data_IF_181702104896
#
_entry.id   IF_181702104896
#
_cell.length_a   1.000
_cell.length_b   1.000
_cell.length_c   1.000
_cell.angle_alpha   90.00
_cell.angle_beta   90.00
_cell.angle_gamma   90.00
#
_symmetry.space_group_name_H-M   'P 1'
#
loop_
_entity.id
_entity.type
_entity.pdbx_description
1 polymer ?
#
# COMPACT_ATOMS: atom_id res chain seq x y z
N UNK A 1 14.81 -10.72 -37.95
CA UNK A 1 13.76 -10.07 -37.21
C UNK A 1 14.89 -9.23 -35.90
N UNK A 2 15.88 -9.24 -36.17
CA UNK A 2 17.13 -8.82 -35.13
C UNK A 2 17.23 -7.70 -36.06
N UNK A 3 17.84 -7.37 -37.45
CA UNK A 3 17.62 -6.42 -38.55
C UNK A 3 16.64 -5.23 -38.52
N UNK A 4 15.35 -5.52 -37.90
CA UNK A 4 14.56 -4.55 -37.95
C UNK A 4 14.71 -3.22 -36.79
N UNK A 5 15.17 -4.22 -35.81
CA UNK A 5 15.07 -3.23 -34.60
C UNK A 5 16.56 -2.50 -34.58
N UNK A 6 17.45 -2.55 -35.58
CA UNK A 6 18.85 -1.77 -35.38
C UNK A 6 18.86 -0.17 -36.01
N UNK A 7 18.02 -0.27 -36.81
CA UNK A 7 17.37 1.24 -37.19
C UNK A 7 16.69 1.94 -36.00
N UNK A 8 16.08 1.73 -35.44
CA UNK A 8 15.17 2.35 -34.29
C UNK A 8 15.88 3.24 -33.62
N UNK A 9 15.51 4.92 -33.99
CA UNK A 9 16.00 5.56 -33.25
C UNK A 9 15.21 5.52 -31.68
N UNK A 10 15.72 5.21 -30.59
CA UNK A 10 15.02 5.02 -29.78
C UNK A 10 15.01 6.57 -28.80
N UNK A 11 14.44 7.17 -29.10
CA UNK A 11 13.97 8.75 -28.60
C UNK A 11 13.63 8.10 -27.21
N UNK A 12 14.77 8.33 -26.36
CA UNK A 12 14.23 8.50 -24.81
C UNK A 12 12.54 9.26 -24.24
N UNK A 13 11.79 8.21 -23.83
CA UNK A 13 10.30 8.98 -23.80
C UNK A 13 10.49 10.11 -22.66
N UNK A 14 10.07 11.50 -23.13
CA UNK A 14 10.19 12.19 -21.62
C UNK A 14 9.10 12.30 -21.48
N UNK A 15 8.78 11.07 -19.73
CA UNK A 15 7.75 10.93 -19.40
C UNK A 15 7.46 12.25 -18.20
N UNK A 16 6.53 12.76 -18.85
CA UNK A 16 6.30 14.18 -18.49
C UNK A 16 6.22 13.97 -16.85
N UNK A 17 6.89 14.60 -15.59
CA UNK A 17 6.42 14.96 -14.53
C UNK A 17 4.91 15.45 -13.54
N UNK A 18 4.32 15.13 -14.40
CA UNK A 18 2.67 15.52 -13.89
C UNK A 18 2.03 14.13 -13.79
N UNK A 19 2.20 13.06 -14.75
CA UNK A 19 1.66 11.40 -13.95
C UNK A 19 1.96 10.67 -12.58
N UNK A 20 2.39 11.09 -12.31
CA UNK A 20 3.19 10.61 -10.50
C UNK A 20 1.99 10.53 -9.59
N UNK A 21 1.66 9.12 -10.12
CA UNK A 21 0.46 8.13 -9.05
C UNK A 21 1.26 8.00 -7.67
N UNK A 22 0.37 8.30 -6.70
CA UNK A 22 0.84 7.87 -5.73
C UNK A 22 -0.22 7.36 -4.90
N UNK A 23 -0.51 6.85 -3.39
CA UNK A 23 -0.90 5.71 -3.02
C UNK A 23 -0.69 4.54 -3.24
N UNK A 24 0.72 3.67 -3.02
CA UNK A 24 1.22 2.43 -3.72
C UNK A 24 0.64 1.55 -2.56
N UNK A 25 0.58 2.08 -1.43
CA UNK A 25 -0.34 1.05 -0.10
C UNK A 25 -1.59 0.46 -0.72
N UNK A 26 -2.18 1.07 -1.48
CA UNK A 26 -3.51 0.41 -1.97
C UNK A 26 -3.19 -1.25 -2.49
N UNK A 27 -1.92 -1.35 -2.81
CA UNK A 27 -1.23 -3.16 -3.48
C UNK A 27 -1.12 -3.82 -1.91
N UNK A 28 -1.53 -3.38 -0.82
CA UNK A 28 -1.33 -4.46 0.23
C UNK A 28 -2.60 -4.21 0.92
N UNK A 29 -3.88 -4.03 0.16
CA UNK A 29 -5.25 -3.94 0.27
C UNK A 29 -5.46 -5.02 -0.17
N UNK A 30 -6.99 -5.82 0.67
CA UNK A 30 -7.42 -7.16 0.30
C UNK A 30 -8.09 -7.13 -1.41
N UNK A 31 -8.63 -5.95 -1.65
CA UNK A 31 -9.23 -5.67 -2.48
C UNK A 31 -8.42 -4.34 -3.23
N UNK A 32 -8.64 -4.04 -4.50
CA UNK A 32 -8.07 -2.75 -5.52
C UNK A 32 -9.58 -1.86 -5.87
N UNK A 33 -10.41 -2.92 -5.71
CA UNK A 33 -11.65 -1.21 -6.37
C UNK A 33 -12.82 -2.03 -5.00
N UNK A 34 -13.28 -0.70 -4.55
CA UNK A 34 -14.48 -0.87 -3.44
C UNK A 34 -15.31 0.25 -4.05
N UNK A 35 -16.47 -0.27 -3.54
CA UNK A 35 -17.71 0.74 -3.57
C UNK A 35 -17.75 2.07 -3.49
N UNK A 36 -17.50 2.43 -2.01
CA UNK A 36 -17.23 3.79 -1.47
C UNK A 36 -16.28 3.25 -0.27
N UNK A 37 -15.42 4.27 0.19
CA UNK A 37 -14.22 4.85 0.66
C UNK A 37 -14.92 5.85 1.66
N UNK A 38 -14.32 5.72 2.93
CA UNK A 38 -14.20 7.29 3.57
C UNK A 38 -13.07 7.52 3.84
N UNK A 39 -12.50 8.66 3.50
CA UNK A 39 -11.57 9.17 4.10
C UNK A 39 -11.66 10.42 5.08
N UNK A 40 -10.96 10.17 6.56
CA UNK A 40 -10.90 10.98 7.60
C UNK A 40 -9.93 11.93 7.58
N UNK A 41 -10.24 12.88 7.07
CA UNK A 41 -9.15 14.01 6.85
C UNK A 41 -8.82 14.45 5.42
N UNK A 42 -7.92 15.59 4.81
CA UNK A 42 -7.86 15.46 3.66
C UNK A 42 -6.63 14.76 2.90
N UNK A 43 -7.25 14.08 1.74
CA UNK A 43 -5.59 13.07 1.43
C UNK A 43 -4.76 14.21 0.67
N UNK A 44 -3.58 13.86 0.53
CA UNK A 44 -2.45 14.59 -0.06
C UNK A 44 -3.31 14.67 -1.33
N UNK A 45 -2.52 16.07 -2.26
CA UNK A 45 -2.93 16.50 -3.14
C UNK A 45 -2.63 15.03 -4.82
N UNK A 46 -1.43 14.14 -4.60
CA UNK A 46 -0.63 13.10 -5.32
C UNK A 46 -2.00 12.35 -5.36
N UNK A 47 -2.44 11.75 -3.71
CA UNK A 47 -2.95 10.66 -3.85
C UNK A 47 -4.28 10.84 -4.37
N UNK A 48 -5.09 11.68 -4.46
CA UNK A 48 -5.91 11.71 -4.84
C UNK A 48 -6.61 11.28 -6.32
N UNK A 49 -5.80 11.64 -6.89
CA UNK A 49 -6.00 11.02 -8.67
C UNK A 49 -6.01 9.12 -8.28
N UNK A 50 -5.45 8.68 -7.44
CA UNK A 50 -5.53 6.86 -7.34
C UNK A 50 -6.59 6.66 -6.23
N UNK A 51 -6.68 7.19 -5.45
CA UNK A 51 -7.84 7.22 -4.22
C UNK A 51 -9.27 7.18 -5.64
N UNK A 52 -9.36 8.16 -5.92
CA UNK A 52 -10.34 8.37 -7.04
C UNK A 52 -10.34 6.94 -8.17
N UNK A 53 -9.72 6.09 -8.34
CA UNK A 53 -9.80 4.65 -8.73
C UNK A 53 -9.92 4.15 -8.12
N UNK A 54 -9.65 3.82 -6.75
CA UNK A 54 -10.16 3.00 -5.74
C UNK A 54 -11.64 2.67 -5.33
N UNK A 55 -12.67 3.97 -5.44
CA UNK A 55 -13.91 3.68 -4.87
C UNK A 55 -14.59 4.51 -6.22
N UNK A 56 -15.66 3.67 -6.35
CA UNK A 56 -16.85 4.61 -7.30
C UNK A 56 -17.04 5.58 -6.69
N UNK A 57 -17.03 6.01 -4.96
CA UNK A 57 -17.42 7.37 -4.59
C UNK A 57 -16.33 7.21 -3.48
N UNK A 58 -15.77 8.28 -3.11
CA UNK A 58 -14.61 8.45 -1.86
C UNK A 58 -15.84 9.72 -1.20
N UNK A 59 -16.16 9.57 -0.05
CA UNK A 59 -16.78 10.43 1.22
C UNK A 59 -15.14 11.00 2.00
N UNK A 60 -14.74 11.76 1.73
CA UNK A 60 -13.83 12.95 2.52
C UNK A 60 -14.51 14.12 3.64
N UNK A 61 -14.28 13.76 5.21
CA UNK A 61 -14.95 14.20 5.89
C UNK A 61 -13.44 14.91 6.58
N UNK A 62 -13.73 16.11 6.85
CA UNK A 62 -12.80 16.66 7.50
C UNK A 62 -13.25 17.83 8.49
N UNK A 63 -12.32 18.02 9.46
CA UNK A 63 -12.87 19.62 10.68
C UNK A 63 -11.65 20.47 10.14
N UNK A 64 -11.33 20.63 9.22
CA UNK A 64 -10.73 21.81 8.53
C UNK A 64 -10.58 22.21 6.72
N UNK A 65 -11.87 23.40 6.75
CA UNK A 65 -12.45 23.78 5.70
C UNK A 65 -11.70 24.30 4.98
N UNK A 66 -10.60 24.84 4.84
CA UNK A 66 -9.43 25.48 3.94
C UNK A 66 -8.73 24.23 3.44
N UNK A 67 -8.49 23.58 3.87
CA UNK A 67 -8.06 22.35 3.13
C UNK A 67 -8.64 21.62 2.25
N UNK A 68 -10.66 21.20 3.15
CA UNK A 68 -11.31 20.80 2.20
C UNK A 68 -11.37 22.04 0.42
N UNK A 69 -11.41 22.96 0.81
CA UNK A 69 -11.45 23.97 -0.06
C UNK A 69 -10.24 23.53 -1.17
N UNK A 70 -9.54 23.58 -1.15
CA UNK A 70 -7.91 23.52 -1.65
C UNK A 70 -7.75 22.21 -2.25
N UNK A 71 -8.75 21.20 -1.55
CA UNK A 71 -9.02 19.53 -1.82
C UNK A 71 -10.19 20.04 -2.97
N UNK A 72 -11.11 20.15 -2.91
CA UNK A 72 -12.33 20.68 -4.13
C UNK A 72 -11.40 21.56 -5.25
N UNK A 73 -10.76 22.25 -5.37
CA UNK A 73 -9.82 22.97 -6.00
C UNK A 73 -9.06 22.19 -6.85
N UNK A 74 -8.38 21.22 -6.22
CA UNK A 74 -7.32 20.28 -7.05
C UNK A 74 -8.05 19.25 -7.67
N UNK A 75 -9.25 18.99 -6.94
CA UNK A 75 -10.10 18.19 -7.63
C UNK A 75 -11.20 18.61 -9.19
N UNK A 76 -11.28 19.69 -9.07
CA UNK A 76 -11.67 20.58 -10.59
C UNK A 76 -10.86 21.03 -11.50
N UNK A 77 -9.51 20.53 -10.68
CA UNK A 77 -8.29 20.93 -11.72
C UNK A 77 -8.28 19.78 -12.33
N UNK A 78 -7.82 18.32 -11.88
CA UNK A 78 -7.99 17.22 -12.30
C UNK A 78 -9.04 16.39 -13.08
N UNK A 79 -10.36 17.02 -12.76
CA UNK A 79 -11.56 16.63 -13.29
C UNK A 79 -11.57 15.06 -12.80
N UNK A 80 -12.06 15.15 -11.50
CA UNK A 80 -11.95 14.41 -10.12
C UNK A 80 -13.63 14.41 -9.55
N UNK A 81 -14.41 13.70 -10.20
CA UNK A 81 -15.83 13.93 -9.68
C UNK A 81 -16.23 12.92 -9.11
N UNK A 82 -16.02 11.88 -8.50
CA UNK A 82 -16.33 10.91 -7.38
C UNK A 82 -16.39 11.51 -5.83
N UNK A 83 -15.46 12.85 -5.92
CA UNK A 83 -15.69 12.69 -4.20
C UNK A 83 -16.72 13.77 -3.51
N UNK A 84 -17.29 13.24 -2.46
CA UNK A 84 -18.21 13.80 -1.24
C UNK A 84 -17.12 14.44 -0.18
N UNK A 85 -17.67 15.87 -0.29
CA UNK A 85 -17.00 16.58 0.78
C UNK A 85 -17.75 17.17 1.55
N UNK A 86 -17.23 16.52 3.10
CA UNK A 86 -18.49 16.44 4.46
C UNK A 86 -17.36 17.19 5.42
N UNK A 87 -17.72 18.31 5.84
CA UNK A 87 -17.12 19.12 6.59
C UNK A 87 -17.96 18.62 8.26
N UNK A 88 -17.12 19.18 9.06
CA UNK A 88 -17.61 18.42 10.58
C UNK A 88 -17.38 19.33 11.72
N UNK A 89 -17.40 19.02 12.46
CA UNK A 89 -17.25 19.54 13.91
C UNK A 89 -16.33 19.50 14.34
N UNK A 90 -16.33 17.97 14.66
CA UNK A 90 -15.70 16.81 15.38
C UNK A 90 -16.17 15.28 14.70
N UNK A 91 -14.95 14.87 14.37
CA UNK A 91 -14.87 13.19 14.17
C UNK A 91 -15.97 12.36 14.92
N UNK A 92 -15.91 12.26 16.15
CA UNK A 92 -16.89 11.82 16.82
C UNK A 92 -18.50 11.81 16.46
N UNK A 93 -18.71 12.78 16.15
CA UNK A 93 -20.25 12.97 15.46
C UNK A 93 -20.58 12.80 14.23
N UNK A 94 -19.75 11.79 13.32
CA UNK A 94 -20.19 10.78 11.94
C UNK A 94 -21.66 10.34 11.83
N UNK A 95 -22.61 11.51 10.86
CA UNK A 95 -23.91 10.63 11.20
C UNK A 95 -23.77 9.55 9.60
N UNK A 96 -22.92 8.77 9.89
CA UNK A 96 -23.13 7.40 8.63
C UNK A 96 -24.19 6.38 9.40
N UNK A 97 -24.56 5.66 8.49
CA UNK A 97 -24.81 4.51 9.32
C UNK A 97 -23.76 3.39 9.38
N UNK A 98 -24.17 2.59 10.17
CA UNK A 98 -23.10 1.42 10.61
C UNK A 98 -23.28 0.19 9.04
N UNK A 99 -21.80 -0.24 9.26
CA UNK A 99 -21.11 -1.40 8.34
C UNK A 99 -21.47 -0.98 6.62
N UNK A 100 -21.11 0.39 6.43
CA UNK A 100 -21.54 1.10 5.35
C UNK A 100 -20.00 1.21 4.45
N UNK A 101 -18.81 1.32 5.51
CA UNK A 101 -17.58 1.23 4.55
C UNK A 101 -16.61 -0.10 4.55
N UNK A 102 -16.44 -0.32 3.08
CA UNK A 102 -15.11 -1.31 3.28
C UNK A 102 -14.08 -0.48 3.06
N UNK A 103 -13.26 0.74 3.16
CA UNK A 103 -12.02 0.95 3.30
C UNK A 103 -12.54 2.68 4.42
N UNK A 104 -11.82 2.85 5.29
CA UNK A 104 -11.64 3.89 5.96
C UNK A 104 -10.16 4.20 5.56
N UNK A 105 -9.73 5.48 5.48
CA UNK A 105 -8.56 6.02 5.22
C UNK A 105 -8.13 7.03 6.33
N UNK A 106 -7.36 7.00 6.68
CA UNK A 106 -6.58 7.77 7.21
C UNK A 106 -4.98 8.52 6.90
N UNK A 107 -5.36 9.67 6.32
CA UNK A 107 -4.28 9.57 5.35
C UNK A 107 -3.02 10.89 5.99
N UNK A 108 -3.65 11.39 7.12
CA UNK A 108 -2.24 12.11 7.73
C UNK A 108 -2.30 11.49 9.25
N UNK A 109 -1.13 12.46 10.07
CA UNK A 109 -0.48 11.98 11.15
C UNK A 109 -1.64 12.95 12.10
N UNK A 110 -2.48 13.87 12.31
CA UNK A 110 -3.22 14.14 12.65
C UNK A 110 -4.79 13.66 13.43
N UNK A 111 -5.39 12.71 12.15
CA UNK A 111 -6.54 11.89 12.10
C UNK A 111 -5.68 10.80 13.06
N UNK A 112 -4.52 10.22 12.38
CA UNK A 112 -4.39 8.55 13.15
C UNK A 112 -3.82 9.21 14.66
N UNK A 113 -3.24 10.31 14.91
CA UNK A 113 -3.35 10.80 16.17
C UNK A 113 -4.50 10.61 16.92
N UNK A 114 -5.52 11.73 16.80
CA UNK A 114 -6.90 11.66 17.21
C UNK A 114 -7.26 9.85 17.51
N UNK A 115 -7.42 9.18 16.00
CA UNK A 115 -7.84 7.73 16.43
C UNK A 115 -6.92 7.05 16.89
N UNK A 116 -6.02 7.30 17.36
CA UNK A 116 -5.20 6.68 18.44
C UNK A 116 -5.53 6.60 19.94
N UNK A 117 -5.85 7.70 19.92
CA UNK A 117 -5.79 8.85 21.43
C UNK A 117 -7.74 8.47 21.97
N UNK A 118 -8.40 8.81 20.87
CA UNK A 118 -10.38 8.71 20.96
C UNK A 118 -11.00 7.63 21.03
N UNK A 119 -11.09 6.92 22.22
CA UNK A 119 -12.33 5.49 22.26
C UNK A 119 -13.41 5.90 21.61
N UNK A 120 -14.11 6.76 21.61
CA UNK A 120 -15.37 7.12 21.07
C UNK A 120 -15.17 7.05 19.54
N UNK A 121 -14.02 8.45 18.84
CA UNK A 121 -14.55 7.79 17.84
C UNK A 121 -13.56 6.41 16.81
N UNK A 122 -12.79 5.85 17.48
CA UNK A 122 -12.61 4.36 17.06
C UNK A 122 -13.68 3.34 17.42
N UNK A 123 -14.33 3.71 18.32
CA UNK A 123 -16.45 2.80 18.53
C UNK A 123 -16.60 3.04 17.37
N UNK A 124 -16.82 4.21 17.27
CA UNK A 124 -17.31 5.08 15.62
C UNK A 124 -16.81 4.48 14.66
N UNK A 125 -15.62 4.62 13.97
CA UNK A 125 -15.03 4.31 12.87
C UNK A 125 -15.11 2.52 12.86
N UNK A 126 -14.62 1.59 14.14
CA UNK A 126 -15.61 0.14 13.72
C UNK A 126 -17.08 -0.38 13.18
N UNK A 127 -17.88 0.49 13.88
CA UNK A 127 -19.52 0.82 13.64
C UNK A 127 -19.35 1.06 11.80
N UNK A 128 -18.78 2.17 11.50
CA UNK A 128 -18.79 2.30 10.32
C UNK A 128 -18.07 1.22 9.38
N UNK A 129 -17.16 0.69 9.55
CA UNK A 129 -16.57 -0.78 8.42
C UNK A 129 -17.21 -2.06 8.31
N UNK A 130 -17.92 -2.01 7.03
CA UNK A 130 -18.34 -3.11 6.58
C UNK A 130 -17.79 -4.49 7.53
N UNK A 131 -18.57 -5.62 7.19
CA UNK A 131 -17.95 -7.03 7.89
C UNK A 131 -16.55 -7.34 7.42
N UNK A 132 -16.31 -7.10 5.92
CA UNK A 132 -15.00 -7.36 5.32
C UNK A 132 -14.28 -5.70 5.37
N UNK A 133 -14.49 -4.83 6.09
CA UNK A 133 -13.85 -3.57 6.06
C UNK A 133 -12.30 -3.37 6.79
N UNK A 134 -11.53 -2.69 6.27
CA UNK A 134 -10.26 -2.16 6.20
C UNK A 134 -10.50 -0.40 6.71
N UNK A 135 -9.38 -0.81 7.87
CA UNK A 135 -9.07 0.81 8.50
C UNK A 135 -7.41 0.76 8.02
N UNK A 136 -7.30 1.71 7.44
CA UNK A 136 -6.02 1.97 6.97
C UNK A 136 -4.86 3.30 7.55
N UNK A 137 -4.27 3.20 8.19
CA UNK A 137 -3.23 4.71 8.41
C UNK A 137 -1.98 4.33 8.80
N UNK A 138 -1.07 5.35 8.99
CA UNK A 138 0.01 5.43 8.92
C UNK A 138 0.58 6.08 10.20
N UNK A 139 1.85 4.89 11.23
CA UNK A 139 2.34 5.42 12.31
C UNK A 139 3.46 6.04 11.97
N UNK A 140 4.10 7.16 12.73
CA UNK A 140 5.21 8.26 12.24
C UNK A 140 5.93 8.08 14.00
N UNK A 141 6.76 7.61 14.15
CA UNK A 141 7.70 8.00 15.32
C UNK A 141 7.26 6.64 16.79
N UNK A 142 7.60 6.92 17.49
CA UNK A 142 7.80 5.70 18.55
C UNK A 142 6.16 6.12 19.50
N UNK A 143 5.52 7.71 19.93
CA UNK A 143 4.41 7.33 20.26
C UNK A 143 3.34 7.31 18.90
N UNK A 144 3.38 6.95 18.07
CA UNK A 144 2.21 6.42 17.21
C UNK A 144 1.82 5.01 17.33
N UNK A 145 3.55 3.75 17.70
CA UNK A 145 3.91 3.06 17.80
C UNK A 145 2.92 1.88 19.16
N UNK A 146 3.28 2.54 20.31
CA UNK A 146 3.32 2.24 21.66
C UNK A 146 1.35 2.35 21.48
N UNK A 147 0.66 3.79 20.89
CA UNK A 147 -0.60 3.38 20.83
C UNK A 147 -1.46 2.63 20.29
N UNK A 148 -0.86 2.40 18.78
CA UNK A 148 -1.55 1.61 18.16
C UNK A 148 -1.28 -0.21 18.32
N UNK A 149 -0.16 -0.20 19.12
CA UNK A 149 0.02 -1.36 19.71
C UNK A 149 -0.93 -2.26 20.76
N UNK A 150 -1.23 -1.06 21.48
CA UNK A 150 -2.69 -1.11 22.11
C UNK A 150 -3.50 -1.15 21.71
N UNK A 151 -3.87 -0.34 20.65
CA UNK A 151 -5.06 -0.41 19.79
C UNK A 151 -5.32 -1.82 19.00
N UNK A 152 -4.19 -2.48 18.38
CA UNK A 152 -3.93 -3.89 17.71
C UNK A 152 -4.12 -4.61 18.63
N UNK A 153 -3.98 -5.00 20.04
CA UNK A 153 -4.25 -5.76 21.01
C UNK A 153 -5.53 -5.94 21.39
N UNK A 154 -6.56 -4.59 21.55
CA UNK A 154 -7.74 -4.09 21.98
C UNK A 154 -8.43 -4.54 20.81
N UNK A 155 -7.99 -4.97 19.33
CA UNK A 155 -8.97 -4.84 18.26
C UNK A 155 -9.10 -6.64 18.25
N UNK A 156 -7.46 -7.25 17.80
CA UNK A 156 -7.40 -8.59 17.79
C UNK A 156 -8.10 -9.40 19.34
N UNK A 157 -8.03 -8.76 20.50
CA UNK A 157 -8.76 -9.51 21.38
C UNK A 157 -10.12 -9.32 21.60
N UNK A 158 -10.83 -8.48 21.01
CA UNK A 158 -12.35 -8.45 20.91
C UNK A 158 -12.72 -9.24 19.85
N UNK A 159 -11.73 -9.89 19.02
CA UNK A 159 -12.28 -10.89 17.94
C UNK A 159 -12.88 -9.86 17.15
N UNK A 160 -12.92 -8.40 17.12
CA UNK A 160 -13.15 -7.58 15.93
C UNK A 160 -12.53 -7.90 14.49
N UNK A 161 -11.17 -8.58 14.56
CA UNK A 161 -10.62 -8.94 12.94
C UNK A 161 -9.08 -9.44 13.23
N UNK A 162 -8.43 -8.86 12.32
CA UNK A 162 -7.29 -9.47 12.39
C UNK A 162 -6.03 -7.91 11.63
N UNK A 163 -4.77 -7.67 12.27
CA UNK A 163 -4.05 -6.55 12.17
C UNK A 163 -2.73 -6.90 11.16
N UNK A 164 -2.42 -6.17 10.16
CA UNK A 164 -1.06 -6.66 9.34
C UNK A 164 -0.43 -5.12 9.17
N UNK A 165 1.04 -5.60 9.77
CA UNK A 165 1.61 -3.98 9.84
C UNK A 165 2.54 -3.83 8.97
N UNK A 166 2.94 -3.16 8.10
CA UNK A 166 4.24 -2.87 7.28
C UNK A 166 5.12 -1.80 7.12
N UNK A 167 6.74 -1.94 7.36
CA UNK A 167 7.46 -1.06 7.41
C UNK A 167 7.72 -0.51 5.90
N UNK A 168 7.45 0.69 5.99
CA UNK A 168 7.28 1.47 4.58
C UNK A 168 8.52 2.47 4.47
N UNK A 169 8.87 2.37 2.92
CA UNK A 169 10.26 3.52 2.46
C UNK A 169 9.89 4.38 1.38
N UNK A 170 10.11 5.21 0.98
CA UNK A 170 11.03 6.15 1.94
C UNK A 170 9.76 6.97 2.94
N UNK A 171 10.74 6.86 4.24
CA UNK A 171 10.51 7.40 5.28
C UNK A 171 10.04 8.59 5.09
N UNK A 172 9.48 9.38 4.54
CA UNK A 172 8.71 10.45 4.36
C UNK A 172 8.28 10.58 2.70
N UNK A 173 7.08 11.22 2.43
CA UNK A 173 6.56 11.13 0.55
C UNK A 173 5.58 10.20 0.86
N UNK A 174 5.68 9.33 -0.29
CA UNK A 174 5.06 8.06 -0.91
C UNK A 174 5.70 7.01 -0.60
N UNK A 175 4.54 5.40 -0.27
CA UNK A 175 5.58 4.50 -0.19
C UNK A 175 5.64 3.99 -1.54
N UNK A 176 6.93 3.06 -1.88
CA UNK A 176 7.75 2.61 -2.74
C UNK A 176 8.52 1.49 -2.09
N UNK A 177 8.20 0.87 -0.94
CA UNK A 177 8.28 -0.77 -0.71
C UNK A 177 7.81 -0.36 0.72
N UNK A 178 6.97 -1.83 1.11
CA UNK A 178 6.58 -2.21 2.30
C UNK A 178 7.02 -3.83 2.71
N UNK A 179 7.59 -4.10 3.57
CA UNK A 179 7.85 -5.17 4.81
C UNK A 179 7.11 -5.60 5.67
N UNK A 180 6.72 -6.49 5.54
CA UNK A 180 5.99 -7.30 7.18
C UNK A 180 6.82 -6.82 8.29
N UNK A 181 6.08 -6.37 9.43
CA UNK A 181 6.95 -6.18 10.42
C UNK A 181 7.20 -7.56 10.56
N UNK A 182 8.17 -7.54 12.05
CA UNK A 182 9.23 -8.54 12.22
C UNK A 182 9.33 -9.82 11.27
N UNK A 183 9.78 -9.46 10.24
CA UNK A 183 10.39 -10.40 9.30
C UNK A 183 11.49 -10.41 8.77
N UNK A 184 12.48 -10.91 9.81
CA UNK A 184 13.88 -10.33 9.66
C UNK A 184 14.61 -10.72 8.44
N UNK A 185 14.32 -11.68 7.86
CA UNK A 185 14.94 -12.35 6.72
C UNK A 185 14.06 -11.60 5.39
N UNK A 186 13.01 -11.27 5.22
CA UNK A 186 12.50 -10.44 3.89
C UNK A 186 13.09 -8.64 4.20
N UNK A 187 13.05 -8.39 5.64
CA UNK A 187 13.97 -7.12 6.05
C UNK A 187 15.14 -7.72 5.26
N UNK A 188 16.18 -8.69 5.57
CA UNK A 188 17.49 -8.61 5.53
C UNK A 188 17.23 -8.35 3.41
N UNK A 189 16.54 -9.18 2.83
CA UNK A 189 16.57 -9.68 1.64
C UNK A 189 16.11 -7.62 0.82
N UNK A 190 15.45 -7.13 1.19
CA UNK A 190 15.32 -5.74 0.75
C UNK A 190 16.33 -5.27 0.96
N UNK A 191 16.93 -5.04 2.11
CA UNK A 191 18.28 -4.25 2.60
C UNK A 191 19.18 -4.10 1.83
N UNK A 192 19.25 -5.89 0.97
CA UNK A 192 20.31 -6.79 -0.30
C UNK A 192 20.20 -5.99 -1.75
N UNK A 193 18.93 -6.51 -1.88
CA UNK A 193 18.39 -6.39 -3.05
C UNK A 193 17.38 -5.37 -4.03
N UNK A 194 16.43 -5.29 -2.54
CA UNK A 194 15.12 -4.10 -2.85
C UNK A 194 16.08 -2.78 -2.58
N UNK A 195 16.06 -1.90 -1.24
CA UNK A 195 15.94 -0.48 -1.54
C UNK A 195 16.92 0.32 -1.64
N UNK A 196 17.89 -0.28 -2.28
CA UNK A 196 19.30 0.15 -2.47
C UNK A 196 19.52 -0.03 -3.72
N UNK A 197 20.19 0.84 -4.49
CA UNK A 197 20.41 0.69 -5.87
C UNK A 197 22.15 1.40 -5.89
N UNK A 198 22.99 1.56 -6.93
CA UNK A 198 24.53 1.16 -6.48
C UNK A 198 25.25 3.27 -6.29
N UNK A 199 23.90 3.44 -5.79
CA UNK A 199 24.70 4.96 -4.99
C UNK A 199 25.42 5.37 -4.15
N UNK A 200 26.34 6.15 -3.75
CA UNK A 200 27.29 5.95 -2.60
C UNK A 200 26.77 5.81 -1.02
N UNK A 201 26.23 7.11 -1.40
CA UNK A 201 25.00 7.61 -0.24
C UNK A 201 23.93 6.17 0.17
N UNK A 202 23.31 5.79 -0.18
CA UNK A 202 22.62 4.79 -0.83
C UNK A 202 23.22 3.47 0.07
N UNK A 203 24.84 3.35 -0.05
CA UNK A 203 25.90 2.10 0.81
C UNK A 203 25.82 2.61 2.22
N UNK A 204 26.19 3.61 2.64
CA UNK A 204 26.66 3.72 4.01
C UNK A 204 24.94 3.39 4.42
N UNK A 205 23.76 4.31 3.91
CA UNK A 205 22.61 3.93 4.68
C UNK A 205 22.57 2.03 5.05
N UNK A 206 22.64 1.57 3.59
CA UNK A 206 22.69 0.03 4.04
C UNK A 206 23.64 -0.79 4.88
N UNK A 207 24.80 -0.32 5.20
CA UNK A 207 25.58 -0.98 5.74
C UNK A 207 24.66 -0.78 7.63
N UNK A 208 24.49 0.71 7.49
CA UNK A 208 23.45 0.47 8.85
C UNK A 208 22.47 -0.18 9.06
N UNK A 209 21.14 0.03 7.82
CA UNK A 209 19.75 -0.90 7.59
C UNK A 209 20.40 -2.06 7.70
N UNK A 210 21.61 -2.85 7.23
CA UNK A 210 22.05 -4.36 7.24
C UNK A 210 21.92 -4.69 8.58
N UNK A 211 22.90 -3.73 9.66
CA UNK A 211 23.47 -4.68 11.01
C UNK A 211 21.98 -4.19 11.67
N UNK A 212 21.24 -3.33 11.77
CA UNK A 212 19.95 -3.27 12.41
C UNK A 212 18.73 -4.00 11.89
N UNK A 213 18.63 -4.72 10.50
CA UNK A 213 18.12 -5.79 10.35
C UNK A 213 18.65 -7.01 10.64
N UNK A 214 19.81 -7.03 11.27
CA UNK A 214 20.25 -8.79 11.50
C UNK A 214 20.14 -8.99 13.07
N UNK A 215 19.73 -7.55 13.47
CA UNK A 215 19.84 -7.93 15.00
C UNK A 215 18.14 -7.73 15.27
N UNK A 216 17.71 -7.43 14.21
CA UNK A 216 16.26 -7.28 14.35
C UNK A 216 15.32 -5.64 14.96
N UNK A 217 15.99 -4.51 15.15
CA UNK A 217 16.17 -3.40 15.87
C UNK A 217 15.52 -2.56 14.55
N UNK A 218 15.46 -2.91 12.95
CA UNK A 218 15.25 -2.26 11.95
C UNK A 218 13.62 -2.20 12.28
N UNK A 219 12.56 -3.23 13.00
CA UNK A 219 11.37 -2.44 13.50
C UNK A 219 11.16 -1.82 14.87
N UNK A 220 12.34 -1.65 15.51
CA UNK A 220 12.50 -0.83 16.54
C UNK A 220 12.31 0.53 15.89
N UNK A 221 13.77 0.96 15.02
CA UNK A 221 14.21 2.20 14.34
C UNK A 221 13.46 2.83 13.20
N UNK A 222 12.47 1.72 12.45
CA UNK A 222 11.87 2.12 11.51
C UNK A 222 10.91 3.39 11.51
N UNK A 223 11.16 4.48 11.08
CA UNK A 223 10.47 5.23 11.76
C UNK A 223 8.91 5.48 11.25
N UNK A 224 8.63 4.75 10.10
CA UNK A 224 7.30 4.64 9.39
C UNK A 224 7.09 3.43 8.77
N UNK A 225 5.51 3.17 9.31
CA UNK A 225 4.75 1.74 9.14
C UNK A 225 3.86 2.28 8.79
N UNK A 226 3.05 1.26 8.16
CA UNK A 226 1.27 1.34 7.03
C UNK A 226 0.76 0.39 8.13
N UNK A 227 -0.18 0.40 8.73
CA UNK A 227 -1.01 -0.79 9.57
C UNK A 227 -2.52 -0.26 9.28
N UNK A 228 -2.83 -1.81 8.87
CA UNK A 228 -4.80 -2.47 8.40
C UNK A 228 -5.10 -2.81 9.20
N UNK A 229 -6.00 -2.41 9.59
CA UNK A 229 -7.05 -3.21 10.30
C UNK A 229 -8.64 -3.99 9.73
N UNK A 230 -8.58 -5.04 10.05
CA UNK A 230 -9.38 -5.90 8.89
C UNK A 230 -10.38 -6.69 9.92
N UNK A 231 -11.75 -6.26 9.08
CA UNK A 231 -12.74 -6.95 10.35
C UNK A 231 -13.04 -8.38 10.31
N UNK A 232 -12.62 -8.72 9.00
CA UNK A 232 -13.38 -10.38 9.03
C UNK A 232 -12.63 -11.52 8.95
N UNK A 233 -10.93 -11.33 8.91
CA UNK A 233 -9.92 -11.88 8.53
C UNK A 233 -9.15 -12.39 9.59
N UNK A 234 -9.93 -12.92 10.78
CA UNK A 234 -9.26 -13.43 11.85
C UNK A 234 -8.05 -14.37 11.61
N UNK A 235 -7.57 -15.45 10.36
CA UNK A 235 -6.88 -16.17 10.18
C UNK A 235 -6.43 -15.88 8.84
N UNK A 236 -6.21 -14.43 8.49
CA UNK A 236 -4.86 -13.90 7.33
C UNK A 236 -3.58 -13.67 8.51
N UNK A 237 -2.79 -14.22 7.84
CA UNK A 237 -1.12 -14.26 8.24
C UNK A 237 -0.82 -12.89 8.50
N UNK A 238 -0.41 -12.24 9.02
CA UNK A 238 -0.17 -10.91 8.99
C UNK A 238 0.71 -10.63 7.80
N UNK A 239 1.44 -11.58 6.88
CA UNK A 239 2.21 -11.02 6.08
C UNK A 239 2.02 -12.13 4.97
N UNK A 240 0.71 -12.31 5.11
CA UNK A 240 -0.20 -13.14 3.77
C UNK A 240 -0.24 -12.42 2.35
N UNK A 241 -0.16 -12.93 1.46
CA UNK A 241 -0.51 -12.08 -0.06
C UNK A 241 -1.70 -11.55 -0.38
N UNK A 242 -2.16 -10.26 -0.50
CA UNK A 242 -3.74 -9.61 -0.51
C UNK A 242 -4.27 -11.07 -1.37
N UNK A 243 -5.59 -10.45 -1.12
CA UNK A 243 -6.84 -11.43 -1.48
C UNK A 243 -7.18 -11.91 -2.92
N UNK A 244 -7.10 -10.51 -3.90
CA UNK A 244 -7.09 -10.86 -5.19
C UNK A 244 -5.35 -11.33 -5.76
N UNK A 245 -4.60 -11.18 -4.88
CA UNK A 245 -3.13 -11.57 -5.14
C UNK A 245 -3.71 -13.08 -5.28
N UNK A 246 -3.94 -13.90 -4.38
CA UNK A 246 -4.17 -15.37 -3.88
C UNK A 246 -5.10 -15.82 -4.71
N UNK A 247 -6.26 -15.16 -5.16
CA UNK A 247 -7.37 -15.82 -6.17
C UNK A 247 -6.89 -15.47 -7.31
N UNK A 248 -6.22 -14.84 -8.38
CA UNK A 248 -5.50 -14.77 -9.38
C UNK A 248 -4.74 -15.66 -9.62
N UNK A 249 -3.43 -16.21 -8.56
CA UNK A 249 -2.78 -17.34 -8.34
C UNK A 249 -3.46 -18.73 -8.74
N UNK A 250 -4.52 -18.57 -7.57
CA UNK A 250 -5.28 -19.77 -7.75
C UNK A 250 -6.24 -20.55 -8.80
N UNK A 251 -6.54 -19.34 -9.43
CA UNK A 251 -7.00 -19.97 -10.63
C UNK A 251 -5.68 -20.16 -11.78
N UNK A 252 -4.55 -20.18 -11.68
CA UNK A 252 -3.37 -20.40 -12.36
C UNK A 252 -3.07 -22.04 -11.73
N UNK A 253 -3.78 -22.50 -10.77
CA UNK A 253 -3.04 -23.84 -9.96
C UNK A 253 -1.79 -22.79 -8.58
N UNK A 254 -2.05 -21.89 -8.61
CA UNK A 254 -0.77 -21.41 -7.79
C UNK A 254 -1.29 -21.48 -6.16
N UNK A 255 -1.00 -22.20 -5.46
CA UNK A 255 -1.24 -22.03 -3.78
C UNK A 255 0.07 -21.18 -3.42
N UNK A 256 -0.85 -19.62 -2.72
CA UNK A 256 -0.14 -18.94 -2.13
C UNK A 256 -0.66 -18.82 -0.12
N UNK A 257 -1.23 -19.66 0.20
CA UNK A 257 -1.84 -19.15 1.32
C UNK A 257 -0.48 -19.32 2.31
N UNK A 258 0.08 -20.13 2.24
CA UNK A 258 1.75 -20.53 2.67
C UNK A 258 2.83 -18.86 2.68
N UNK A 259 2.41 -18.46 1.53
CA UNK A 259 3.33 -17.10 1.46
C UNK A 259 3.11 -15.87 2.08
N UNK A 260 4.74 -15.29 1.95
CA UNK A 260 4.93 -14.42 2.94
C UNK A 260 5.23 -13.70 1.74
N UNK A 261 4.66 -11.84 1.89
CA UNK A 261 5.00 -10.75 1.00
C UNK A 261 5.59 -9.99 1.40
N UNK A 262 6.70 -8.97 0.34
CA UNK A 262 7.15 -8.32 0.24
C UNK A 262 7.00 -7.23 -0.49
N UNK A 263 6.77 -6.00 -0.73
CA UNK A 263 5.97 -4.67 -2.09
C UNK A 263 7.04 -3.99 -2.59
N UNK A 264 7.78 -3.75 -3.67
CA UNK A 264 8.00 -3.18 -4.14
C UNK A 264 7.21 -2.21 -5.50
N UNK A 265 7.34 -0.80 -5.13
CA UNK A 265 6.26 -0.62 -6.00
C UNK A 265 7.56 1.30 -6.78
N UNK A 266 8.68 0.52 -7.14
CA UNK A 266 9.62 1.64 -7.52
C UNK A 266 9.46 2.45 -8.92
N UNK A 267 9.94 3.82 -8.72
CA UNK A 267 9.43 4.60 -9.65
C UNK A 267 8.23 5.73 -9.48
N UNK A 268 8.32 6.43 -10.64
CA UNK A 268 6.94 7.33 -10.41
C UNK A 268 5.97 7.51 -11.67
N UNK A 269 5.57 6.44 -12.04
CA UNK A 269 5.12 6.41 -13.66
C UNK A 269 4.55 5.07 -13.52
N UNK A 270 2.88 5.51 -14.12
CA UNK A 270 1.90 4.36 -13.90
C UNK A 270 2.15 3.09 -15.50
N UNK A 271 3.00 3.15 -15.62
CA UNK A 271 3.66 2.34 -16.87
C UNK A 271 4.65 1.62 -15.72
N UNK A 272 5.15 1.71 -14.40
CA UNK A 272 6.19 1.29 -13.77
C UNK A 272 5.16 -0.59 -13.46
N UNK A 273 6.24 -1.26 -13.25
CA UNK A 273 5.77 -2.41 -12.47
C UNK A 273 5.67 -2.10 -10.87
N UNK A 274 4.46 -2.80 -10.19
CA UNK A 274 4.15 -3.59 -8.35
C UNK A 274 5.02 -4.73 -8.68
N UNK A 275 5.90 -4.84 -7.82
CA UNK A 275 6.83 -6.65 -7.71
C UNK A 275 6.33 -6.43 -6.42
N UNK A 276 5.77 -7.99 -6.39
CA UNK A 276 6.11 -8.93 -5.58
C UNK A 276 6.79 -9.97 -5.12
N UNK A 277 7.62 -9.98 -4.11
CA UNK A 277 8.32 -10.88 -3.75
C UNK A 277 7.63 -11.83 -2.51
N UNK A 278 7.56 -12.97 -3.17
CA UNK A 278 6.77 -13.94 -1.98
C UNK A 278 7.62 -14.99 -1.65
N UNK A 279 7.82 -15.24 -0.22
CA UNK A 279 8.75 -16.14 0.19
C UNK A 279 7.94 -17.39 1.22
N UNK A 280 8.09 -18.48 0.81
CA UNK A 280 7.52 -19.39 1.46
C UNK A 280 7.85 -19.51 3.32
N UNK A 281 7.04 -19.83 4.21
CA UNK A 281 6.97 -20.14 5.07
C UNK A 281 8.84 -19.89 6.07
N UNK A 282 9.61 -20.60 5.66
CA UNK A 282 11.29 -20.67 6.49
C UNK A 282 12.13 -20.19 5.08
N UNK A 283 11.87 -19.59 3.81
CA UNK A 283 12.77 -19.64 2.68
C UNK A 283 13.22 -18.04 3.06
N UNK A 284 14.26 -17.89 2.65
CA UNK A 284 15.04 -16.50 2.72
C UNK A 284 15.54 -15.38 1.33
N UNK A 285 14.65 -16.45 0.29
CA UNK A 285 14.69 -16.18 -1.10
C UNK A 285 13.54 -15.83 -0.80
N UNK A 286 13.04 -14.76 -2.27
CA UNK A 286 11.30 -14.87 -2.72
C UNK A 286 11.75 -16.26 -4.14
N UNK A 287 10.52 -17.09 -3.67
CA UNK A 287 10.48 -18.20 -4.49
C UNK A 287 9.62 -18.10 -5.88
N UNK A 288 8.79 -16.77 -5.82
CA UNK A 288 7.92 -16.38 -6.51
C UNK A 288 7.60 -15.04 -6.58
N UNK A 289 7.70 -14.59 -7.71
CA UNK A 289 8.17 -12.89 -8.27
C UNK A 289 7.02 -12.66 -9.16
N UNK A 290 6.30 -12.41 -8.42
CA UNK A 290 4.73 -11.66 -9.41
C UNK A 290 5.07 -10.04 -9.95
N UNK A 291 5.19 -9.32 -11.04
CA UNK A 291 5.24 -8.49 -11.29
C UNK A 291 3.73 -7.87 -12.40
N UNK A 292 2.95 -6.66 -11.89
CA UNK A 292 1.96 -6.32 -11.94
C UNK A 292 2.36 -4.76 -12.58
N UNK A 293 1.56 -4.05 -13.40
CA UNK A 293 1.11 -2.66 -13.62
C UNK A 293 0.38 -2.20 -12.43
N UNK A 294 0.71 -0.60 -12.39
CA UNK A 294 -0.21 -0.28 -11.23
C UNK A 294 -1.44 0.41 -12.08
N UNK A 295 -1.56 0.59 -13.39
CA UNK A 295 -2.47 0.94 -14.36
C UNK A 295 -2.67 0.00 -15.27
N UNK A 296 -3.76 -0.35 -15.40
CA UNK A 296 -4.40 -1.81 -16.51
C UNK A 296 -3.86 -1.59 -17.54
N UNK A 297 -4.27 -0.18 -18.03
CA UNK A 297 -3.86 0.53 -19.52
C UNK A 297 -2.03 -0.14 -20.04
N UNK A 298 -1.56 -0.25 -19.02
CA UNK A 298 -0.10 -0.85 -19.51
C UNK A 298 0.00 -2.47 -19.52
N UNK A 299 -1.55 -3.40 -19.58
CA UNK A 299 -1.13 -4.36 -18.95
C UNK A 299 -0.59 -5.13 -20.62
N UNK A 300 -0.36 -4.64 -21.56
CA UNK A 300 0.58 -5.17 -23.28
C UNK A 300 1.31 -5.30 -22.97
N UNK A 301 2.04 -4.27 -21.94
CA UNK A 301 3.43 -4.71 -22.00
C UNK A 301 3.80 -5.60 -21.05
N UNK A 302 3.54 -6.63 -20.45
CA UNK A 302 3.68 -7.74 -19.83
C UNK A 302 3.05 -8.77 -20.22
N UNK A 303 2.28 -8.71 -20.86
CA UNK A 303 1.86 -9.92 -22.40
C UNK A 303 3.13 -9.67 -23.36
N UNK A 304 3.46 -8.62 -23.87
CA UNK A 304 4.54 -8.72 -24.51
C UNK A 304 5.66 -9.36 -23.63
N UNK A 305 6.23 -9.08 -22.58
CA UNK A 305 7.49 -9.30 -21.75
C UNK A 305 7.15 -11.02 -21.66
N UNK A 306 5.63 -11.50 -21.11
CA UNK A 306 5.57 -12.91 -21.25
C UNK A 306 5.62 -13.56 -22.61
N UNK A 307 4.83 -13.56 -23.49
CA UNK A 307 5.34 -13.60 -25.16
C UNK A 307 6.93 -14.14 -25.82
N UNK A 308 7.33 -12.93 -25.13
CA UNK A 308 8.82 -13.03 -25.46
C UNK A 308 9.38 -13.94 -24.37
N UNK A 309 9.42 -14.11 -23.62
CA UNK A 309 10.23 -15.32 -22.84
C UNK A 309 9.01 -16.59 -22.75
N UNK A 310 8.16 -16.75 -23.06
CA UNK A 310 7.83 -18.36 -23.84
C UNK A 310 8.62 -18.42 -24.83
N UNK A 311 8.55 -17.79 -25.60
CA UNK A 311 9.68 -17.78 -27.04
C UNK A 311 11.36 -18.27 -26.78
N UNK A 312 11.68 -17.77 -25.86
CA UNK A 312 13.11 -17.75 -25.67
C UNK A 312 12.98 -19.08 -24.94
N UNK A 313 12.09 -19.45 -23.85
CA UNK A 313 11.99 -20.60 -23.26
C UNK A 313 11.81 -21.92 -24.14
N UNK A 314 10.97 -21.96 -25.34
CA UNK A 314 10.36 -23.04 -26.28
C UNK A 314 11.86 -23.38 -27.27
N UNK A 315 12.78 -22.06 -27.23
CA UNK A 315 13.84 -21.92 -28.23
C UNK A 315 15.07 -22.10 -27.74
N UNK A 316 15.20 -22.49 -26.58
CA UNK A 316 16.87 -22.60 -25.37
C UNK A 316 16.77 -23.95 -25.21
N UNK A 317 16.01 -24.85 -25.87
CA UNK A 317 16.59 -26.39 -26.04
C UNK A 317 17.02 -27.02 -27.37
#
# INVERSE_FOLDING_TARGET
MIEATLPTNFEPGTNLQGDMVSADWRFLLPELRHKEMLCLGVPRRASLKVIATLARQVVVVSVDDARMSAMRESCRQSRIENFVCVSVADYGRLEFGENCFPLIYLPRREETTAFLQRADLRTKIFALLSENGVVCYQERGFGDRTRSRALIREFERGGEGASRSFWVTPFSGEMRTAIPVRQKHISKFFFRNVIFGQSWKKRLLSSIGHGLSSVGLIDTVAPRRSVFLQKSDKTAAAAAPPEFLRAVAGKAGVDLETYRLGLSTRGKYNANKVIYFLFEKRSQQPEVIVKMTRAGEFNYRLENEFKALSHLKANSL
#
